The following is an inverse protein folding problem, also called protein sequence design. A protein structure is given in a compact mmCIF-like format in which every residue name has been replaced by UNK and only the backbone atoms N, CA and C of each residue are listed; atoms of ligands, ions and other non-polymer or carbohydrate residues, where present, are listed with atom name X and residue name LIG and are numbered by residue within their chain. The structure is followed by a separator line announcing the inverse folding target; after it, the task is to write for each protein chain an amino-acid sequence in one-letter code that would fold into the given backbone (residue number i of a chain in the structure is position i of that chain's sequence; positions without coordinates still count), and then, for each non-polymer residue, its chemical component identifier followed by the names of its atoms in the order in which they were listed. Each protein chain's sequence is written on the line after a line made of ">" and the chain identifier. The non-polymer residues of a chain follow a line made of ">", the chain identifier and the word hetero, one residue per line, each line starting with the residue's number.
data_IF_388569181944
#
_entry.id   IF_388569181944
#
_cell.length_a   1.000
_cell.length_b   1.000
_cell.length_c   1.000
_cell.angle_alpha   90.00
_cell.angle_beta   90.00
_cell.angle_gamma   90.00
#
_symmetry.space_group_name_H-M   'P 1'
#
loop_
_entity.id
_entity.type
_entity.pdbx_description
1 polymer ?
#
# COMPACT_ATOMS: atom_id res chain seq x y z
N UNK A 1 -21.19 16.92 13.04
CA UNK A 1 -21.49 15.45 13.75
C UNK A 1 -19.67 15.08 13.86
N UNK A 2 -19.13 14.59 14.75
CA UNK A 2 -17.95 14.44 14.36
C UNK A 2 -17.31 13.02 14.11
N UNK A 3 -17.14 12.33 12.69
CA UNK A 3 -16.75 11.32 12.53
C UNK A 3 -15.73 10.47 13.15
N UNK A 4 -15.18 9.89 14.05
CA UNK A 4 -14.74 9.45 14.73
C UNK A 4 -13.23 9.07 13.87
N UNK A 5 -12.23 9.86 14.01
CA UNK A 5 -10.94 10.00 13.40
C UNK A 5 -10.40 8.38 13.71
N UNK A 6 -9.97 7.58 13.22
CA UNK A 6 -9.23 6.13 13.36
C UNK A 6 -8.12 6.28 12.93
N UNK A 7 -7.10 5.93 14.11
CA UNK A 7 -5.84 5.91 14.21
C UNK A 7 -5.34 5.31 13.30
N UNK A 8 -4.74 5.35 12.36
CA UNK A 8 -4.65 4.85 11.09
C UNK A 8 -3.10 4.09 11.03
N UNK A 9 -1.98 4.64 11.92
CA UNK A 9 -0.65 4.57 11.96
C UNK A 9 -0.44 4.39 13.19
N UNK A 10 -0.17 2.98 13.77
CA UNK A 10 0.85 2.56 15.07
C UNK A 10 2.51 2.41 14.62
N UNK A 11 3.62 3.12 15.59
CA UNK A 11 4.45 2.26 15.38
C UNK A 11 4.54 1.10 16.98
N UNK A 12 4.74 0.00 16.53
CA UNK A 12 5.12 -0.80 17.58
C UNK A 12 5.73 -2.00 17.20
N UNK A 13 7.50 -2.29 18.26
CA UNK A 13 8.11 -3.73 18.40
C UNK A 13 8.94 -3.52 17.03
N UNK A 14 9.20 -2.23 16.55
CA UNK A 14 10.02 -1.28 15.41
C UNK A 14 9.43 -1.41 13.77
N UNK A 15 8.28 -1.79 14.14
CA UNK A 15 7.63 -1.71 12.99
C UNK A 15 6.93 -0.70 12.46
N UNK A 16 6.16 0.24 11.95
CA UNK A 16 5.17 0.71 11.43
C UNK A 16 3.85 0.06 10.77
N UNK A 17 2.84 0.19 11.67
CA UNK A 17 1.35 -0.57 11.43
C UNK A 17 0.41 0.88 10.91
N UNK A 18 0.02 0.57 9.87
CA UNK A 18 -0.42 0.82 8.83
C UNK A 18 -2.07 -0.31 8.76
N UNK A 19 -3.39 0.56 9.30
CA UNK A 19 -4.71 -0.10 8.76
C UNK A 19 -5.77 1.29 8.79
N UNK A 20 -6.25 0.78 7.13
CA UNK A 20 -7.23 1.79 6.95
C UNK A 20 -8.88 1.09 6.39
N UNK A 21 -9.54 1.66 6.33
CA UNK A 21 -10.41 1.62 5.86
C UNK A 21 -10.78 1.59 4.13
N UNK A 22 -10.90 0.40 3.66
CA UNK A 22 -10.53 0.76 1.92
C UNK A 22 -11.60 1.20 1.64
N UNK A 23 -12.99 1.73 2.27
CA UNK A 23 -14.22 2.39 1.60
C UNK A 23 -14.08 3.78 1.65
N UNK A 24 -12.75 4.58 2.38
CA UNK A 24 -12.26 5.27 2.29
C UNK A 24 -11.77 5.85 0.90
N UNK A 25 -11.16 4.91 0.48
CA UNK A 25 -10.22 4.81 -0.74
C UNK A 25 -11.37 4.96 -2.07
N UNK A 26 -11.79 3.56 -1.64
CA UNK A 26 -12.54 3.32 -3.43
C UNK A 26 -14.09 3.64 -3.68
N UNK A 27 -15.04 4.25 -2.36
CA UNK A 27 -16.17 5.11 -2.37
C UNK A 27 -16.69 6.10 -1.94
N UNK A 28 -15.64 6.78 -1.16
CA UNK A 28 -16.18 8.39 -0.82
C UNK A 28 -16.60 9.43 -1.58
N UNK A 29 -16.26 9.22 -2.77
CA UNK A 29 -17.35 9.77 -3.84
C UNK A 29 -18.74 9.85 -4.03
N UNK A 30 -18.77 9.19 -3.35
CA UNK A 30 -20.96 8.49 -3.19
C UNK A 30 -21.57 9.60 -2.27
N UNK A 31 -20.90 10.44 -1.44
CA UNK A 31 -21.79 11.71 -0.58
C UNK A 31 -22.28 10.97 0.82
N UNK A 32 -20.70 10.17 1.44
CA UNK A 32 -20.71 9.75 2.60
C UNK A 32 -19.37 10.70 3.00
N UNK A 33 -20.02 11.46 3.66
CA UNK A 33 -19.16 12.50 4.06
C UNK A 33 -18.27 11.97 5.46
N UNK A 34 -18.94 11.10 6.43
CA UNK A 34 -17.89 10.05 6.98
C UNK A 34 -17.12 9.74 6.48
N UNK A 35 -16.89 9.08 5.55
CA UNK A 35 -15.37 8.80 4.11
C UNK A 35 -14.69 9.60 4.00
N UNK A 36 -15.42 10.45 3.62
CA UNK A 36 -14.47 11.92 3.29
C UNK A 36 -13.10 12.35 4.39
N UNK A 37 -13.37 11.80 5.60
CA UNK A 37 -12.17 12.49 6.51
C UNK A 37 -11.80 11.39 6.98
N UNK A 38 -11.76 10.05 6.33
CA UNK A 38 -10.88 9.49 6.57
C UNK A 38 -9.73 8.60 6.28
N UNK A 39 -8.25 8.34 6.59
CA UNK A 39 -7.12 8.22 6.32
C UNK A 39 -7.29 7.22 4.70
N UNK A 40 -6.82 7.46 3.80
CA UNK A 40 -6.61 6.42 2.66
C UNK A 40 -5.32 6.44 2.11
N UNK A 41 -4.63 5.02 1.36
CA UNK A 41 -3.13 5.21 0.71
C UNK A 41 -3.63 4.28 -0.43
N UNK A 42 -3.38 4.87 -1.62
CA UNK A 42 -3.98 4.32 -3.16
C UNK A 42 -2.24 4.43 -3.91
N UNK A 43 -1.92 3.58 -4.49
CA UNK A 43 -0.94 3.65 -5.79
C UNK A 43 -0.86 3.61 -6.82
N UNK A 44 -0.61 4.81 -7.76
CA UNK A 44 -0.69 4.95 -9.09
C UNK A 44 -0.27 3.66 -9.72
N UNK A 45 0.94 3.15 -9.44
CA UNK A 45 2.09 2.41 -10.22
C UNK A 45 2.11 1.10 -9.27
N UNK A 46 1.58 0.00 -9.50
CA UNK A 46 1.56 -1.24 -8.97
C UNK A 46 2.49 -2.45 -10.61
N UNK A 47 3.00 -3.11 -9.58
CA UNK A 47 3.65 -4.65 -10.33
C UNK A 47 3.78 -5.52 -10.01
N UNK A 48 2.98 -6.68 -10.62
CA UNK A 48 3.54 -8.07 -9.82
C UNK A 48 4.34 -8.81 -11.35
N UNK A 49 5.68 -9.14 -10.65
CA UNK A 49 6.47 -9.76 -11.46
C UNK A 49 7.15 -8.83 -12.27
N UNK A 50 7.05 -7.41 -12.44
CA UNK A 50 7.15 -6.02 -13.59
C UNK A 50 6.12 -6.19 -14.07
N UNK A 51 4.82 -7.01 -14.57
CA UNK A 51 3.49 -6.17 -14.94
C UNK A 51 2.78 -5.87 -14.18
N UNK A 52 1.84 -5.10 -15.01
CA UNK A 52 1.00 -3.89 -14.12
C UNK A 52 -0.40 -4.43 -14.02
N UNK A 53 -0.97 -4.41 -13.52
CA UNK A 53 -2.73 -4.74 -13.45
C UNK A 53 -3.40 -4.32 -14.59
N UNK A 54 -4.19 -5.21 -14.93
CA UNK A 54 -4.82 -5.06 -16.69
C UNK A 54 -5.74 -4.05 -16.38
N UNK A 55 -6.18 -3.33 -15.26
CA UNK A 55 -7.13 -2.44 -15.14
C UNK A 55 -6.97 -1.26 -13.94
N UNK A 56 -7.59 -0.49 -13.80
CA UNK A 56 -7.18 0.40 -12.79
C UNK A 56 -8.46 0.25 -11.92
N UNK A 57 -8.53 0.78 -10.37
CA UNK A 57 -9.41 0.78 -9.73
C UNK A 57 -9.75 2.70 -9.71
N UNK A 58 -11.25 2.88 -9.71
CA UNK A 58 -11.67 4.04 -8.85
C UNK A 58 -11.20 4.55 -7.74
N UNK A 59 -10.86 5.46 -7.50
CA UNK A 59 -9.95 6.05 -6.15
C UNK A 59 -10.32 7.43 -5.85
N UNK A 60 -10.36 7.71 -4.72
CA UNK A 60 -10.80 8.99 -3.95
C UNK A 60 -9.45 9.96 -3.39
N UNK A 61 -8.96 10.98 -4.05
CA UNK A 61 -8.11 11.48 -2.85
C UNK A 61 -8.76 12.03 -1.41
N UNK A 62 -7.89 12.44 -0.24
CA UNK A 62 -8.58 13.00 1.21
C UNK A 62 -9.56 13.82 0.38
N UNK A 63 -10.60 14.27 0.89
CA UNK A 63 -11.55 15.27 1.08
C UNK A 63 -12.42 15.78 -0.46
N UNK A 64 -11.55 15.07 -1.08
CA UNK A 64 -12.02 15.00 -3.14
C UNK A 64 -13.39 14.11 -3.09
N UNK A 65 -14.30 14.65 -4.08
CA UNK A 65 -15.11 13.79 -4.58
C UNK A 65 -15.25 13.30 -6.33
N UNK A 66 -14.06 13.79 -6.84
CA UNK A 66 -13.76 13.70 -7.91
C UNK A 66 -12.72 12.33 -7.99
N UNK A 67 -13.03 11.47 -9.13
CA UNK A 67 -12.39 9.91 -8.95
C UNK A 67 -10.82 10.44 -10.66
N UNK A 68 -10.02 9.94 -9.29
CA UNK A 68 -8.78 9.08 -9.83
C UNK A 68 -8.63 7.90 -9.77
N UNK A 69 -7.60 7.79 -10.78
CA UNK A 69 -7.14 6.27 -11.10
C UNK A 69 -6.03 5.56 -10.30
N UNK A 70 -6.01 4.41 -9.61
CA UNK A 70 -5.30 3.71 -9.12
C UNK A 70 -5.13 2.52 -9.46
N UNK A 71 -4.01 1.30 -8.95
CA UNK A 71 -3.56 0.24 -9.35
C UNK A 71 -3.74 -0.22 -8.45
N UNK A 72 -3.95 0.42 -7.03
CA UNK A 72 -4.11 -0.39 -6.16
C UNK A 72 -4.72 0.25 -4.74
N UNK A 73 -5.63 0.11 -3.94
CA UNK A 73 -6.13 0.54 -3.03
C UNK A 73 -5.92 -0.28 -1.58
N UNK A 74 -4.74 0.23 -0.88
CA UNK A 74 -4.03 -0.19 0.75
C UNK A 74 -5.66 -0.13 1.95
N UNK A 75 -5.68 -1.53 2.23
CA UNK A 75 -5.88 -2.18 3.58
C UNK A 75 -5.17 -1.69 5.25
N UNK A 76 -4.33 -2.82 4.45
CA UNK A 76 -3.18 -2.80 5.55
C UNK A 76 -2.27 -3.02 4.58
N UNK A 77 -0.75 -2.37 6.18
CA UNK A 77 0.45 -2.94 5.76
C UNK A 77 1.70 -2.62 6.78
N UNK A 78 2.34 -3.57 6.85
CA UNK A 78 3.27 -3.55 7.96
C UNK A 78 4.84 -3.64 7.60
N UNK A 79 5.52 -2.29 8.29
CA UNK A 79 6.72 -2.17 6.93
C UNK A 79 7.90 -1.94 8.59
N UNK A 80 8.90 -2.65 8.09
CA UNK A 80 9.89 -2.41 9.31
C UNK A 80 10.51 -0.81 9.45
N UNK A 81 10.35 -0.19 10.63
CA UNK A 81 11.07 1.11 11.15
C UNK A 81 12.42 1.29 11.09
N UNK A 82 13.14 0.05 10.75
CA UNK A 82 14.67 -0.01 11.54
C UNK A 82 15.19 -1.58 10.68
N UNK A 83 16.29 -0.89 9.84
CA UNK A 83 17.41 -1.69 8.93
C UNK A 83 17.76 -2.73 9.73
N UNK A 84 17.56 -3.18 11.16
CA UNK A 84 18.29 -4.07 11.52
C UNK A 84 18.52 -5.82 10.83
N UNK A 85 19.65 -6.23 10.65
CA UNK A 85 19.98 -7.42 9.99
C UNK A 85 18.30 -8.81 10.54
N UNK A 86 17.97 -9.18 9.33
CA UNK A 86 16.82 -9.54 9.99
C UNK A 86 15.54 -9.43 9.66
N UNK A 87 15.23 -7.97 10.07
CA UNK A 87 13.84 -7.40 9.96
C UNK A 87 13.41 -6.83 8.55
N UNK A 88 13.35 -7.76 7.65
CA UNK A 88 12.63 -7.17 6.48
C UNK A 88 10.65 -7.77 6.31
N UNK A 89 10.33 -8.55 6.88
CA UNK A 89 9.52 -8.85 7.08
C UNK A 89 8.15 -8.20 6.68
N UNK A 90 7.85 -7.61 5.90
CA UNK A 90 6.45 -7.17 5.06
C UNK A 90 5.15 -7.77 4.59
N UNK A 91 4.04 -7.37 5.60
CA UNK A 91 2.77 -7.65 5.01
C UNK A 91 2.36 -6.11 4.36
N UNK A 92 1.14 -6.48 3.59
CA UNK A 92 0.49 -6.09 2.78
C UNK A 92 -1.07 -6.33 2.31
N UNK A 93 -1.86 -5.54 2.64
CA UNK A 93 -3.17 -6.28 2.23
C UNK A 93 -3.78 -4.92 1.46
N UNK A 94 -4.82 -5.27 -0.01
CA UNK A 94 -5.87 -4.23 -0.23
C UNK A 94 -6.27 -4.82 -1.60
N UNK A 95 -7.03 -3.99 -2.30
CA UNK A 95 -7.70 -4.14 -3.41
C UNK A 95 -6.78 -4.05 -4.91
N UNK A 96 -7.26 -5.05 -6.03
CA UNK A 96 -7.02 -4.53 -6.90
C UNK A 96 -8.08 -4.33 -7.37
N UNK A 97 -8.55 -4.22 -9.08
CA UNK A 97 -9.42 -4.19 -10.00
C UNK A 97 -9.92 -6.02 -9.77
N UNK A 98 -10.84 -6.23 -10.18
CA UNK A 98 -11.46 -7.72 -10.13
C UNK A 98 -10.70 -8.36 -11.50
N UNK A 99 -9.71 -7.66 -12.28
CA UNK A 99 -9.09 -8.19 -13.53
C UNK A 99 -8.14 -9.52 -13.07
N UNK A 100 -7.64 -8.29 -12.04
CA UNK A 100 -6.29 -8.95 -11.55
C UNK A 100 -6.40 -10.50 -10.57
N UNK A 101 -7.36 -10.70 -10.35
CA UNK A 101 -7.52 -12.40 -9.85
C UNK A 101 -7.20 -13.13 -10.93
N UNK A 102 -7.57 -13.20 -12.65
CA UNK A 102 -6.52 -13.83 -13.28
C UNK A 102 -5.26 -13.62 -13.89
N UNK A 103 -4.67 -12.28 -13.39
CA UNK A 103 -3.21 -12.32 -13.53
C UNK A 103 -2.61 -12.94 -12.53
N UNK A 104 -3.59 -13.19 -11.00
CA UNK A 104 -2.67 -13.81 -9.72
C UNK A 104 -2.86 -15.35 -10.21
N UNK A 105 -3.81 -16.11 -10.43
CA UNK A 105 -4.09 -17.34 -10.92
C UNK A 105 -2.85 -17.74 -11.79
N UNK A 106 -2.97 -17.34 -12.93
CA UNK A 106 -1.80 -17.14 -14.06
C UNK A 106 -0.24 -17.73 -13.35
N UNK A 107 -0.03 -17.13 -11.88
CA UNK A 107 0.72 -16.78 -11.53
C UNK A 107 1.36 -17.78 -11.08
N UNK A 108 0.24 -18.33 -10.15
CA UNK A 108 -0.14 -19.41 -8.86
C UNK A 108 -0.14 -21.06 -9.40
N UNK A 109 -0.56 -20.82 -10.93
CA UNK A 109 -0.44 -22.21 -11.66
C UNK A 109 1.05 -22.31 -12.34
N UNK A 110 1.84 -21.05 -12.71
CA UNK A 110 2.67 -21.30 -13.42
C UNK A 110 3.88 -22.54 -12.69
N UNK A 111 4.07 -23.30 -13.44
CA UNK A 111 5.20 -24.44 -12.81
C UNK A 111 7.05 -23.71 -12.75
N UNK A 112 6.36 -22.26 -13.02
CA UNK A 112 8.16 -21.80 -12.81
C UNK A 112 7.73 -20.97 -11.71
N UNK A 113 7.57 -20.37 -11.57
CA UNK A 113 7.42 -19.64 -10.64
C UNK A 113 6.24 -19.42 -8.90
N UNK A 114 7.79 -19.46 -8.20
CA UNK A 114 6.89 -19.95 -6.63
C UNK A 114 6.73 -18.93 -5.94
N UNK A 115 7.26 -17.18 -6.26
CA UNK A 115 7.18 -15.87 -5.75
C UNK A 115 6.64 -15.41 -6.79
N UNK A 116 5.90 -14.29 -5.90
CA UNK A 116 5.44 -12.88 -6.81
C UNK A 116 6.31 -11.75 -6.25
N UNK A 117 7.06 -10.75 -6.89
CA UNK A 117 7.61 -9.71 -6.24
C UNK A 117 6.52 -8.70 -6.64
N UNK A 118 6.33 -8.44 -5.77
CA UNK A 118 5.68 -7.25 -5.75
C UNK A 118 6.01 -5.61 -5.55
N UNK A 119 5.85 -4.27 -6.67
CA UNK A 119 6.35 -3.10 -6.32
C UNK A 119 5.55 -2.20 -6.34
N UNK A 120 5.35 -1.27 -5.39
CA UNK A 120 4.20 0.09 -5.24
C UNK A 120 5.05 1.42 -5.09
N UNK A 121 4.25 1.82 -6.04
CA UNK A 121 5.05 3.23 -5.82
C UNK A 121 4.08 4.08 -6.39
N UNK A 122 4.35 5.67 -6.57
CA UNK A 122 3.37 6.58 -6.90
C UNK A 122 1.84 6.73 -5.89
N UNK A 123 2.33 6.92 -4.67
CA UNK A 123 1.33 6.96 -3.66
C UNK A 123 0.43 8.42 -3.50
N UNK A 124 -0.87 8.37 -3.22
CA UNK A 124 -1.52 9.44 -3.24
C UNK A 124 -1.10 10.64 -2.47
N UNK A 125 -1.58 11.66 -3.01
CA UNK A 125 -0.63 12.76 -2.10
C UNK A 125 -2.01 13.09 -1.05
N UNK A 126 -3.01 13.43 -0.76
CA UNK A 126 -4.12 13.27 0.49
C UNK A 126 -4.68 12.07 0.83
N UNK A 127 -3.75 11.79 1.91
CA UNK A 127 -3.20 10.48 3.08
C UNK A 127 -4.46 10.79 3.80
N UNK A 128 -4.02 11.79 4.89
CA UNK A 128 -4.38 12.35 6.31
C UNK A 128 -5.10 13.32 6.48
N UNK A 129 -6.03 13.77 7.10
CA UNK A 129 -6.95 15.23 7.32
C UNK A 129 -6.29 15.06 9.17
N UNK A 130 -5.57 14.56 9.83
CA UNK A 130 -4.64 14.58 11.24
C UNK A 130 -3.60 14.49 10.90
N UNK A 131 -2.61 15.47 10.99
CA UNK A 131 -1.10 15.34 11.40
C UNK A 131 -0.64 14.62 12.72
N UNK A 132 0.31 14.46 12.46
CA UNK A 132 0.86 13.17 13.81
C UNK A 132 1.05 13.50 15.12
N UNK A 133 0.40 15.14 15.11
CA UNK A 133 0.88 16.40 16.10
C UNK A 133 0.04 17.40 15.91
N UNK A 134 -1.43 16.93 15.23
CA UNK A 134 -2.20 18.74 15.26
C UNK A 134 -2.97 18.49 16.50
N UNK A 135 -2.77 19.76 16.99
CA UNK A 135 -3.33 20.20 18.85
C UNK A 135 -5.06 20.66 18.13
N UNK A 136 -5.20 21.04 16.61
CA UNK A 136 -6.00 22.55 16.88
C UNK A 136 -6.84 22.50 15.28
N UNK A 137 -7.93 21.20 15.14
CA UNK A 137 -8.73 22.06 14.18
C UNK A 137 -8.76 21.86 12.64
N UNK A 138 -7.45 22.17 12.05
CA UNK A 138 -7.29 22.59 10.58
C UNK A 138 -7.58 21.32 9.97
N UNK A 139 -8.32 21.11 8.76
CA UNK A 139 -8.58 19.83 8.07
C UNK A 139 -7.56 19.76 6.84
N UNK A 140 -6.37 19.97 6.87
CA UNK A 140 -5.34 20.17 5.89
C UNK A 140 -4.83 18.70 5.43
N UNK A 141 -4.98 18.32 4.04
CA UNK A 141 -4.55 16.89 3.96
C UNK A 141 -3.18 17.13 3.55
N UNK A 142 -2.50 15.73 4.28
CA UNK A 142 -1.16 15.79 4.13
C UNK A 142 -0.66 14.26 3.23
N UNK A 143 0.11 14.04 3.03
CA UNK A 143 1.14 12.63 2.50
C UNK A 143 1.64 12.25 3.81
N UNK A 144 1.51 11.33 4.31
CA UNK A 144 1.85 10.80 5.78
C UNK A 144 2.96 9.37 5.31
N UNK A 145 2.87 8.72 3.82
CA UNK A 145 3.37 7.67 3.36
C UNK A 145 4.25 8.53 1.99
N UNK A 146 5.63 8.58 2.45
CA UNK A 146 6.16 9.51 1.21
C UNK A 146 7.29 8.41 1.00
N UNK A 147 7.41 7.24 0.52
CA UNK A 147 8.50 6.99 0.51
C UNK A 147 9.39 7.01 -1.06
N UNK A 148 10.79 7.20 -0.89
CA UNK A 148 11.80 7.76 -2.03
C UNK A 148 12.17 7.10 -2.71
N UNK A 149 11.23 5.56 -2.68
CA UNK A 149 11.35 4.58 -4.05
C UNK A 149 10.69 3.75 -3.84
N UNK A 150 10.46 2.74 -4.93
CA UNK A 150 9.21 2.41 -4.82
C UNK A 150 9.71 0.61 -3.89
N UNK A 151 7.99 0.57 -3.13
CA UNK A 151 8.17 -0.73 -1.71
C UNK A 151 8.15 -1.74 -2.84
N UNK A 152 9.06 -2.53 -2.46
CA UNK A 152 9.65 -3.74 -3.35
C UNK A 152 8.98 -5.40 -2.24
N UNK A 153 8.29 -6.14 -2.27
CA UNK A 153 8.29 -7.26 -1.47
C UNK A 153 8.15 -8.37 -2.35
N UNK A 154 8.58 -9.24 -2.08
CA UNK A 154 8.53 -10.56 -2.47
C UNK A 154 7.86 -11.85 -1.63
N UNK A 155 7.12 -11.91 -2.17
CA UNK A 155 6.19 -12.85 -1.49
C UNK A 155 6.27 -14.71 -2.18
N UNK A 156 6.39 -15.48 -1.42
CA UNK A 156 5.91 -16.61 -2.05
C UNK A 156 4.61 -16.95 -1.89
N UNK A 157 4.43 -17.69 -3.32
CA UNK A 157 2.90 -18.11 -3.41
C UNK A 157 1.89 -18.21 -2.70
N UNK A 158 2.27 -19.29 -1.76
CA UNK A 158 1.66 -19.66 -0.56
C UNK A 158 1.44 -18.97 0.75
N UNK A 159 1.93 -17.52 0.47
CA UNK A 159 1.69 -16.43 1.47
C UNK A 159 1.00 -15.17 0.65
N UNK A 160 0.49 -15.66 -0.68
CA UNK A 160 -0.21 -14.68 -1.08
C UNK A 160 -1.40 -15.51 -1.00
N UNK A 161 -2.64 -14.55 -0.48
CA UNK A 161 -4.50 -14.95 -0.22
C UNK A 161 -5.19 -13.54 -1.63
N UNK A 162 -5.73 -14.25 -1.94
CA UNK A 162 -6.49 -13.50 -2.83
C UNK A 162 -7.52 -14.10 -3.01
N UNK A 163 -8.57 -13.28 -2.96
CA UNK A 163 -10.06 -13.09 -3.29
C UNK A 163 -10.59 -12.78 -4.22
N UNK A 164 -11.69 -12.66 -4.71
CA UNK A 164 -12.92 -11.75 -5.62
C UNK A 164 -13.80 -11.38 -4.80
N UNK A 165 -13.67 -9.76 -4.18
CA UNK A 165 -14.85 -9.22 -3.12
C UNK A 165 -15.74 -8.45 -4.17
N UNK A 166 -17.07 -8.68 -4.14
CA UNK A 166 -17.66 -8.13 -4.84
C UNK A 166 -18.12 -8.17 -6.34
N UNK A 167 -18.41 -7.40 -6.74
CA UNK A 167 -18.42 -6.98 -8.41
C UNK A 167 -17.26 -6.53 -9.14
N UNK A 168 -16.16 -5.83 -8.57
CA UNK A 168 -15.40 -4.93 -8.98
C UNK A 168 -13.50 -5.49 -8.70
N UNK A 169 -13.46 -5.97 -7.05
CA UNK A 169 -12.56 -6.22 -6.48
C UNK A 169 -12.15 -7.39 -6.10
N UNK A 170 -10.53 -7.35 -6.32
CA UNK A 170 -10.04 -8.52 -5.97
C UNK A 170 -9.28 -7.74 -4.63
N UNK A 171 -9.75 -8.71 -3.50
CA UNK A 171 -8.47 -8.98 -1.80
C UNK A 171 -7.88 -9.31 -2.19
N UNK A 172 -6.50 -8.65 -1.89
CA UNK A 172 -4.99 -9.78 -1.91
C UNK A 172 -4.76 -8.98 -0.27
N UNK A 173 -3.48 -10.28 0.44
CA UNK A 173 -3.17 -9.67 1.23
C UNK A 173 -1.92 -11.11 1.09
N UNK A 174 -1.03 -10.39 1.30
CA UNK A 174 0.52 -11.62 1.09
C UNK A 174 1.50 -10.62 2.51
N UNK A 175 2.09 -12.03 2.73
CA UNK A 175 3.94 -11.51 3.45
C UNK A 175 4.94 -12.07 2.55
N UNK A 176 5.86 -11.29 3.42
CA UNK A 176 7.17 -11.70 2.33
C UNK A 176 8.28 -10.72 2.77
N UNK A 177 9.24 -10.62 1.83
CA UNK A 177 10.61 -9.87 2.46
C UNK A 177 10.59 -8.75 1.23
N UNK A 178 10.61 -7.28 2.41
CA UNK A 178 11.09 -6.09 1.59
C UNK A 178 12.74 -6.05 1.04
N UNK A 179 12.27 -5.91 -0.42
CA UNK A 179 13.73 -5.54 -1.15
C UNK A 179 14.43 -4.52 -1.10
N UNK A 180 15.03 -3.71 0.05
CA UNK A 180 15.94 -2.77 -0.19
C UNK A 180 17.03 -3.29 -1.76
N UNK A 181 16.73 -1.77 -2.80
CA UNK A 181 17.48 -1.84 -4.04
C UNK A 181 17.24 -3.16 -5.10
N UNK A 182 15.72 -3.07 -5.32
CA UNK A 182 15.62 -4.10 -6.84
C UNK A 182 15.86 -3.19 -8.18
N UNK A 183 16.12 -3.23 -8.94
CA UNK A 183 17.05 -2.86 -10.03
C UNK A 183 16.54 -4.26 -10.72
N UNK A 184 15.14 -4.40 -11.34
CA UNK A 184 14.58 -5.18 -12.72
C UNK A 184 15.58 -5.54 -14.09
N UNK A 185 16.00 -6.09 -14.08
CA UNK A 185 16.41 -7.38 -15.46
C UNK A 185 17.07 -8.64 -15.55
N UNK A 186 15.90 -9.62 -15.39
CA UNK A 186 16.84 -10.69 -15.65
C UNK A 186 18.33 -11.05 -15.42
N UNK A 187 18.16 -11.59 -13.97
CA UNK A 187 19.74 -11.94 -13.19
C UNK A 187 20.90 -11.45 -12.66
N UNK A 188 20.86 -12.12 -10.88
CA UNK A 188 22.29 -11.85 -10.60
C UNK A 188 22.58 -10.99 -9.56
N UNK A 189 22.36 -11.08 -8.25
CA UNK A 189 23.50 -10.39 -7.48
C UNK A 189 23.58 -9.30 -7.05
N UNK A 190 23.62 -8.67 -5.63
CA UNK A 190 23.86 -7.95 -4.32
C UNK A 190 22.96 -6.95 -3.80
N UNK A 191 22.41 -7.18 -3.17
CA UNK A 191 22.16 -6.07 -2.14
C UNK A 191 22.24 -5.20 -1.39
N UNK A 192 22.09 -3.83 -1.43
CA UNK A 192 22.54 -2.55 0.19
C UNK A 192 21.60 -1.75 -0.20
N UNK A 193 20.97 -1.33 0.64
CA UNK A 193 20.31 -0.35 1.47
C UNK A 193 19.06 0.60 0.55
N UNK A 194 17.42 0.39 1.07
CA UNK A 194 16.66 1.34 1.45
C UNK A 194 16.98 2.54 2.31
N UNK A 195 17.56 3.85 1.54
CA UNK A 195 17.30 4.99 2.13
C UNK A 195 15.99 5.28 2.33
N UNK A 196 15.40 4.73 3.86
CA UNK A 196 14.23 6.47 3.89
C UNK A 196 15.28 7.29 4.42
N UNK A 197 14.91 8.27 3.66
CA UNK A 197 15.77 9.89 4.07
C UNK A 197 14.99 9.96 5.54
N UNK A 198 15.54 10.22 6.46
CA UNK A 198 16.07 11.65 6.67
C UNK A 198 14.83 12.34 6.97
N UNK A 199 14.37 12.64 8.47
CA UNK A 199 14.67 13.39 9.53
C UNK A 199 14.36 12.45 10.67
N UNK A 200 15.26 11.55 11.30
CA UNK A 200 15.33 11.77 12.61
C UNK A 200 17.09 12.36 13.23
N UNK A 201 17.12 13.47 13.74
CA UNK A 201 17.82 13.90 14.99
C UNK A 201 18.27 13.43 16.09
N UNK A 202 18.95 12.98 16.47
CA UNK A 202 19.25 13.47 17.72
C UNK A 202 21.06 13.19 17.67
N UNK A 203 22.04 13.85 19.02
CA UNK A 203 23.14 13.58 19.22
C UNK A 203 23.61 12.29 20.21
#
# INVERSE_FOLDING_TARGET
>A
MSGQLVDAWSIENGYLNINLTPDAAVTSGSNSQDLQLQPRIFFSTVTFNGKSPSSNLPTYEGGETAVSESQFALTSMTLPCDNKIGSHHVSIAGYFHKDAFTQLEEIRFSAKETTVVFSFDGPNKQQSCKSFDATDGSSTWFEALTPQSPIVVQAHMNNVRFEVHGSLYTYVEFSGHHMADYTNQYALQRVSQLNIAKDVSFG
#
